data_IF_233024871609
#
_entry.id   IF_233024871609
#
_cell.length_a   1.000
_cell.length_b   1.000
_cell.length_c   1.000
_cell.angle_alpha   90.00
_cell.angle_beta   90.00
_cell.angle_gamma   90.00
#
_symmetry.space_group_name_H-M   'P 1'
#
loop_
_entity.id
_entity.type
_entity.pdbx_description
1 polymer ?
#
# COMPACT_ATOMS: atom_id res chain seq x y z
N UNK A 1 -6.27 -18.21 -0.91
CA UNK A 1 -8.06 -17.98 -0.43
C UNK A 1 -8.42 -17.81 -1.84
N UNK A 2 -9.94 -17.78 -1.62
CA UNK A 2 -10.71 -17.20 -3.14
C UNK A 2 -11.18 -15.87 -2.71
N UNK A 3 -10.65 -14.86 -4.22
CA UNK A 3 -11.19 -13.70 -4.25
C UNK A 3 -12.63 -12.83 -3.37
N UNK A 4 -13.49 -14.11 -3.38
CA UNK A 4 -14.73 -14.17 -3.15
C UNK A 4 -14.49 -13.48 -1.54
N UNK A 5 -13.67 -13.77 -1.24
CA UNK A 5 -13.13 -12.99 0.45
C UNK A 5 -13.08 -11.90 0.24
N UNK A 6 -12.85 -11.40 -0.67
CA UNK A 6 -12.14 -9.74 -0.84
C UNK A 6 -13.57 -8.75 -1.39
N UNK A 7 -13.58 -8.07 -0.22
CA UNK A 7 -15.02 -7.04 -0.63
C UNK A 7 -14.68 -6.43 -2.22
N UNK A 8 -15.49 -6.18 -2.75
CA UNK A 8 -15.97 -5.73 -4.09
C UNK A 8 -15.08 -4.44 -4.86
N UNK A 9 -14.75 -3.52 -3.91
CA UNK A 9 -14.37 -2.45 -3.90
C UNK A 9 -12.71 -2.69 -4.11
N UNK A 10 -12.08 -3.86 -3.91
CA UNK A 10 -11.15 -4.27 -4.41
C UNK A 10 -10.50 -5.09 -5.32
N UNK A 11 -11.63 -5.54 -6.00
CA UNK A 11 -11.92 -6.94 -6.86
C UNK A 11 -10.89 -6.11 -8.38
N UNK A 12 -10.66 -5.27 -8.53
CA UNK A 12 -10.32 -4.51 -9.60
C UNK A 12 -8.91 -4.48 -9.64
N UNK A 13 -8.43 -3.58 -8.65
CA UNK A 13 -6.97 -3.57 -8.06
C UNK A 13 -6.79 -4.83 -8.23
N UNK A 14 -7.05 -5.99 -7.27
CA UNK A 14 -6.68 -7.36 -7.14
C UNK A 14 -6.89 -8.20 -8.06
N UNK A 15 -7.25 -8.13 -8.76
CA UNK A 15 -6.96 -8.75 -10.61
C UNK A 15 -6.08 -8.47 -11.44
N UNK A 16 -5.75 -6.67 -11.60
CA UNK A 16 -4.76 -6.18 -12.47
C UNK A 16 -3.21 -6.87 -11.20
N UNK A 17 -3.17 -6.35 -9.87
CA UNK A 17 -2.27 -7.16 -9.61
C UNK A 17 -1.90 -8.70 -9.79
N UNK A 18 -2.59 -9.41 -9.18
CA UNK A 18 -2.39 -10.76 -9.51
C UNK A 18 -2.74 -11.30 -10.71
N UNK A 19 -3.16 -10.60 -12.16
CA UNK A 19 -2.17 -11.25 -13.53
C UNK A 19 -0.85 -10.62 -13.40
N UNK A 20 -0.36 -9.52 -13.20
CA UNK A 20 0.72 -9.20 -13.07
C UNK A 20 1.93 -9.89 -12.23
N UNK A 21 1.32 -9.89 -11.25
CA UNK A 21 2.15 -10.99 -10.34
C UNK A 21 1.92 -12.67 -10.35
N UNK A 22 0.94 -13.51 -11.49
CA UNK A 22 1.11 -14.77 -12.02
C UNK A 22 1.27 -15.05 -13.52
N UNK A 23 1.02 -13.90 -14.53
CA UNK A 23 0.43 -14.25 -15.83
C UNK A 23 1.59 -13.06 -16.61
N UNK A 24 1.24 -12.30 -16.96
CA UNK A 24 2.04 -11.84 -18.26
C UNK A 24 1.80 -10.17 -18.45
N UNK A 25 2.15 -9.61 -19.51
CA UNK A 25 2.49 -7.77 -19.59
C UNK A 25 2.87 -6.84 -18.90
N UNK A 26 3.99 -7.18 -17.98
CA UNK A 26 4.44 -6.40 -17.37
C UNK A 26 5.86 -5.96 -17.25
N UNK A 27 6.40 -6.62 -18.30
CA UNK A 27 7.54 -6.21 -18.70
C UNK A 27 7.94 -4.98 -20.12
N UNK A 28 8.03 -3.88 -20.12
CA UNK A 28 7.88 -3.35 -21.51
C UNK A 28 8.79 -4.09 -22.48
N UNK A 29 8.83 -4.56 -23.53
CA UNK A 29 9.18 -5.20 -24.97
C UNK A 29 10.25 -4.31 -25.32
N UNK A 30 10.66 -2.85 -24.49
CA UNK A 30 11.63 -2.22 -24.62
C UNK A 30 12.97 -2.94 -24.10
N UNK A 31 12.85 -3.57 -23.32
CA UNK A 31 14.12 -4.49 -22.81
C UNK A 31 13.77 -5.68 -22.39
N UNK A 32 13.39 -6.24 -23.44
CA UNK A 32 13.24 -7.49 -24.14
C UNK A 32 14.40 -8.06 -24.35
N UNK A 33 15.43 -7.77 -25.51
CA UNK A 33 16.23 -7.92 -26.19
C UNK A 33 17.43 -8.12 -24.89
N UNK A 34 17.91 -7.06 -23.79
CA UNK A 34 18.67 -7.34 -22.94
C UNK A 34 18.21 -8.08 -21.72
N UNK A 35 17.48 -8.33 -21.61
CA UNK A 35 16.82 -9.00 -20.45
C UNK A 35 16.96 -11.07 -20.81
N UNK A 36 16.89 -11.28 -22.24
CA UNK A 36 17.71 -12.27 -22.93
C UNK A 36 18.98 -12.85 -23.08
N UNK A 37 19.62 -11.26 -23.39
CA UNK A 37 21.03 -11.76 -23.31
C UNK A 37 21.69 -12.01 -21.71
N UNK A 38 20.94 -11.98 -20.90
CA UNK A 38 21.73 -12.11 -19.72
C UNK A 38 21.17 -13.32 -18.76
N UNK A 39 20.85 -14.55 -19.76
CA UNK A 39 20.43 -16.08 -18.88
C UNK A 39 19.63 -15.95 -17.79
N UNK A 40 18.67 -14.97 -17.79
CA UNK A 40 17.73 -14.87 -17.17
C UNK A 40 16.44 -15.74 -17.64
N UNK A 41 15.88 -16.74 -16.99
CA UNK A 41 14.08 -17.37 -16.98
C UNK A 41 13.31 -16.30 -17.82
N UNK A 42 13.18 -15.75 -18.85
CA UNK A 42 12.45 -15.22 -19.33
C UNK A 42 11.12 -15.84 -20.32
N UNK A 43 9.98 -15.39 -20.14
CA UNK A 43 8.63 -15.45 -20.54
C UNK A 43 8.23 -14.88 -21.40
N UNK A 44 8.22 -15.16 -22.85
CA UNK A 44 7.57 -14.47 -24.24
C UNK A 44 6.19 -13.08 -23.51
N UNK A 45 5.01 -14.33 -23.02
CA UNK A 45 3.89 -13.49 -22.53
C UNK A 45 4.64 -12.71 -21.44
N UNK A 46 5.42 -12.27 -20.84
CA UNK A 46 5.70 -11.38 -19.42
C UNK A 46 5.83 -9.76 -20.47
N UNK A 47 6.37 -9.95 -21.92
CA UNK A 47 6.04 -8.37 -22.32
C UNK A 47 4.97 -7.91 -23.09
N UNK A 48 4.77 -6.47 -22.67
CA UNK A 48 3.90 -5.88 -23.39
C UNK A 48 4.52 -5.05 -24.15
N UNK A 49 3.47 -4.58 -25.56
CA UNK A 49 3.87 -3.67 -26.61
C UNK A 49 3.79 -2.14 -26.16
N UNK A 50 4.44 -1.63 -26.61
CA UNK A 50 4.64 -0.28 -26.48
C UNK A 50 4.75 1.06 -27.53
N UNK A 51 4.39 1.68 -27.75
CA UNK A 51 4.79 3.35 -28.61
C UNK A 51 6.61 3.80 -28.81
N UNK A 52 6.84 3.64 -29.97
CA UNK A 52 8.02 4.12 -29.79
C UNK A 52 8.83 5.30 -29.19
N UNK A 53 8.06 6.17 -28.79
CA UNK A 53 8.24 7.18 -28.22
C UNK A 53 8.52 7.04 -26.76
N UNK A 54 8.32 5.47 -26.08
CA UNK A 54 8.32 4.89 -24.81
C UNK A 54 9.49 4.27 -24.63
N UNK A 55 10.01 3.92 -25.40
CA UNK A 55 11.43 3.14 -25.53
C UNK A 55 12.57 3.58 -24.54
N UNK A 56 12.33 4.75 -25.01
CA UNK A 56 13.93 5.31 -24.07
C UNK A 56 13.58 5.21 -22.35
N UNK A 57 12.29 5.76 -22.38
CA UNK A 57 11.64 5.71 -20.47
C UNK A 57 11.92 3.95 -20.29
N UNK A 58 11.72 3.25 -20.77
CA UNK A 58 11.36 2.05 -20.32
C UNK A 58 13.14 1.73 -20.45
N UNK A 59 14.11 1.78 -21.55
CA UNK A 59 15.51 1.37 -21.21
C UNK A 59 15.94 2.13 -19.58
N UNK A 60 15.69 3.24 -19.93
CA UNK A 60 16.27 3.88 -18.72
C UNK A 60 15.74 3.75 -17.27
N UNK A 61 14.45 3.14 -17.36
CA UNK A 61 14.00 2.16 -15.97
C UNK A 61 14.62 0.96 -15.55
N UNK A 62 15.24 0.38 -16.96
CA UNK A 62 15.90 -1.11 -16.50
C UNK A 62 17.63 -0.01 -15.76
N UNK A 63 17.91 0.77 -15.97
CA UNK A 63 18.76 1.28 -15.50
C UNK A 63 18.81 1.31 -14.39
N UNK A 64 18.12 2.20 -14.21
CA UNK A 64 17.62 2.28 -12.55
C UNK A 64 17.54 1.54 -11.88
N UNK A 65 16.76 0.36 -12.28
CA UNK A 65 16.72 -0.74 -11.22
C UNK A 65 17.79 -1.55 -10.99
N UNK A 66 18.95 -1.73 -11.83
CA UNK A 66 20.36 -2.46 -12.01
C UNK A 66 21.36 -1.44 -10.95
N UNK A 67 21.04 -0.42 -10.97
CA UNK A 67 21.23 0.91 -9.82
C UNK A 67 21.27 0.45 -8.58
N UNK A 68 20.00 -0.36 -8.28
CA UNK A 68 19.60 -0.71 -7.19
C UNK A 68 20.33 -2.27 -6.80
N UNK A 69 20.94 -2.97 -7.80
CA UNK A 69 21.43 -4.46 -7.72
C UNK A 69 22.73 -4.00 -7.16
N UNK A 70 23.69 -2.62 -7.26
CA UNK A 70 24.92 -2.30 -6.92
C UNK A 70 25.63 -2.40 -7.96
N UNK A 71 25.52 -2.11 -9.58
CA UNK A 71 26.31 -2.11 -10.34
C UNK A 71 26.63 -0.61 -10.52
N UNK A 72 27.55 0.17 -10.92
CA UNK A 72 27.91 1.46 -10.56
C UNK A 72 27.70 1.86 -12.02
N UNK A 73 26.46 1.98 -12.37
CA UNK A 73 26.15 3.49 -13.28
C UNK A 73 25.74 4.89 -12.83
N UNK A 74 25.84 5.72 -13.03
CA UNK A 74 25.65 7.30 -12.77
C UNK A 74 24.39 7.81 -13.63
N UNK A 75 23.46 8.20 -13.45
CA UNK A 75 22.91 9.71 -13.70
C UNK A 75 21.28 9.34 -12.75
N UNK A 76 20.88 10.97 -13.13
CA UNK A 76 19.90 11.11 -11.79
C UNK A 76 18.50 10.20 -12.45
N UNK A 77 18.14 9.95 -11.24
CA UNK A 77 16.64 8.71 -11.33
C UNK A 77 14.84 9.63 -11.44
N UNK A 78 15.10 10.77 -12.14
CA UNK A 78 14.08 11.62 -11.60
C UNK A 78 12.82 11.39 -13.24
N UNK A 79 12.69 10.16 -13.56
CA UNK A 79 11.80 9.77 -15.04
C UNK A 79 10.90 9.10 -15.10
N UNK A 80 10.28 8.61 -13.92
CA UNK A 80 8.89 7.65 -14.24
C UNK A 80 7.87 8.64 -13.51
N UNK A 81 6.58 8.16 -14.28
CA UNK A 81 5.42 9.34 -14.19
C UNK A 81 5.11 9.06 -12.66
N UNK A 82 5.26 10.56 -12.23
CA UNK A 82 5.07 10.74 -10.61
C UNK A 82 4.26 10.55 -9.82
N UNK A 83 4.02 10.48 -8.49
CA UNK A 83 2.83 10.36 -8.15
C UNK A 83 2.80 11.38 -6.72
N UNK A 84 2.89 12.58 -7.40
CA UNK A 84 3.66 13.33 -6.12
C UNK A 84 2.69 14.26 -5.08
N UNK A 85 1.23 13.37 -5.24
CA UNK A 85 0.83 13.74 -3.76
C UNK A 85 1.23 11.95 -2.80
N UNK A 86 1.97 11.29 -3.56
CA UNK A 86 2.10 9.87 -2.68
C UNK A 86 3.74 10.58 -1.68
N UNK A 87 4.15 9.88 -0.44
CA UNK A 87 5.20 9.72 0.25
C UNK A 87 5.23 8.70 0.87
N UNK A 88 6.70 7.99 1.02
CA UNK A 88 6.71 6.98 1.72
C UNK A 88 7.25 7.75 3.26
N UNK A 89 7.09 7.11 3.98
CA UNK A 89 7.41 7.83 5.61
C UNK A 89 7.95 6.25 6.40
N UNK A 90 9.25 6.67 7.11
CA UNK A 90 9.48 5.71 7.82
C UNK A 90 8.72 5.42 9.39
N UNK A 91 8.54 4.56 9.67
CA UNK A 91 7.43 4.39 11.01
C UNK A 91 7.73 3.53 12.16
N UNK A 92 9.66 2.94 12.04
CA UNK A 92 10.16 2.31 13.01
C UNK A 92 10.07 2.26 14.35
N UNK A 93 9.89 3.54 14.48
CA UNK A 93 9.83 4.10 16.45
C UNK A 93 8.32 5.03 16.45
N UNK A 94 7.23 5.14 16.16
CA UNK A 94 5.84 5.70 16.29
C UNK A 94 4.69 4.97 17.10
N UNK A 95 4.47 4.83 18.01
CA UNK A 95 3.81 3.49 18.43
C UNK A 95 1.94 4.65 18.36
N UNK A 96 1.12 3.03 18.68
CA UNK A 96 0.11 3.34 17.98
C UNK A 96 -0.55 3.85 19.70
N UNK A 97 -1.17 4.82 19.95
CA UNK A 97 -1.42 5.75 20.45
C UNK A 97 -2.70 4.89 21.44
N UNK A 98 -2.68 4.75 23.15
CA UNK A 98 -3.43 3.69 24.20
C UNK A 98 -4.75 3.54 23.57
N UNK A 99 -5.75 5.21 23.64
CA UNK A 99 -7.16 4.75 22.83
C UNK A 99 -7.04 4.26 21.96
N UNK A 100 -6.16 3.63 21.15
CA UNK A 100 -6.51 3.21 19.71
C UNK A 100 -5.93 1.84 19.37
N UNK A 101 -5.39 1.40 20.81
CA UNK A 101 -4.77 0.14 21.06
C UNK A 101 -5.71 -0.69 20.31
N UNK A 102 -5.82 -2.16 20.11
CA UNK A 102 -6.56 -2.94 19.81
C UNK A 102 -6.87 -3.78 20.84
N UNK A 103 -8.40 -4.18 21.45
CA UNK A 103 -7.78 -5.42 22.47
C UNK A 103 -8.27 -7.00 22.05
N UNK A 104 -7.05 -7.31 22.04
CA UNK A 104 -6.30 -8.76 21.61
C UNK A 104 -7.19 -9.87 22.56
N UNK A 105 -7.14 -10.99 21.90
CA UNK A 105 -7.86 -12.51 23.46
C UNK A 105 -6.30 -12.27 23.97
N UNK A 106 -7.34 -12.65 24.81
CA UNK A 106 -5.89 -13.33 26.04
C UNK A 106 -5.66 -14.55 25.54
N UNK A 107 -6.09 -15.49 24.99
CA UNK A 107 -4.87 -16.11 24.32
C UNK A 107 -4.06 -16.01 22.96
N UNK A 108 -4.16 -14.69 22.85
CA UNK A 108 -3.47 -14.72 21.26
C UNK A 108 -2.10 -14.89 21.43
N UNK A 109 -1.09 -15.61 20.67
CA UNK A 109 0.31 -15.89 21.06
C UNK A 109 1.09 -14.47 20.89
N UNK A 110 0.26 -13.46 20.35
CA UNK A 110 0.89 -12.09 19.98
C UNK A 110 1.33 -11.30 21.65
N UNK A 111 2.19 -11.25 21.97
CA UNK A 111 3.09 -10.65 23.21
C UNK A 111 2.94 -9.20 22.90
N UNK A 112 1.51 -8.27 23.68
CA UNK A 112 1.35 -6.91 23.53
C UNK A 112 2.27 -5.73 24.07
N UNK A 113 3.28 -6.79 24.61
CA UNK A 113 4.53 -5.80 25.48
C UNK A 113 5.06 -5.29 24.65
N UNK A 114 5.35 -5.40 23.69
CA UNK A 114 6.60 -5.09 22.48
C UNK A 114 5.67 -3.79 21.75
N UNK A 115 5.46 -2.72 21.68
CA UNK A 115 4.48 -1.77 20.75
C UNK A 115 5.63 -1.62 19.22
N UNK A 116 3.89 -2.17 18.61
CA UNK A 116 3.56 -2.78 17.39
C UNK A 116 3.88 -1.88 16.68
N UNK A 117 4.83 -1.45 15.99
CA UNK A 117 5.38 -0.33 14.73
C UNK A 117 5.63 -1.05 13.74
N UNK A 118 4.90 -0.40 12.59
CA UNK A 118 5.15 -0.59 10.93
C UNK A 118 6.29 -0.12 10.49
N UNK A 119 7.03 -0.84 9.58
CA UNK A 119 8.89 -0.48 9.15
C UNK A 119 8.43 1.01 8.25
N UNK A 120 7.44 0.92 6.81
CA UNK A 120 7.47 2.05 6.33
C UNK A 120 5.81 2.06 6.12
N UNK A 121 5.36 3.01 5.65
CA UNK A 121 3.71 3.29 4.97
C UNK A 121 4.26 4.31 3.79
N UNK A 122 3.10 4.33 2.78
CA UNK A 122 2.82 4.89 1.92
C UNK A 122 1.57 5.79 2.25
N UNK A 123 1.62 7.16 2.25
CA UNK A 123 1.03 8.16 2.64
C UNK A 123 0.56 9.13 1.15
N UNK A 124 -0.87 9.58 1.37
CA UNK A 124 -1.71 10.12 0.59
C UNK A 124 -1.49 11.51 1.38
N UNK A 125 -0.69 12.47 0.29
CA UNK A 125 -0.94 14.10 0.69
C UNK A 125 -2.16 14.88 0.14
N UNK A 126 -3.12 14.64 0.71
CA UNK A 126 -4.35 15.36 0.15
C UNK A 126 -4.36 16.37 -0.44
N UNK A 127 -5.62 16.92 -0.94
CA UNK A 127 -5.79 17.84 -1.22
C UNK A 127 -5.52 19.43 -0.36
N UNK A 128 -5.61 20.64 -0.78
CA UNK A 128 -5.69 21.76 0.22
C UNK A 128 -7.14 21.69 1.03
N UNK A 129 -8.36 21.49 0.06
CA UNK A 129 -9.27 21.06 0.48
C UNK A 129 -9.64 20.27 1.87
N UNK A 130 -9.34 18.73 1.00
CA UNK A 130 -9.66 17.93 1.71
C UNK A 130 -8.87 17.64 3.02
N UNK A 131 -6.99 18.36 3.33
CA UNK A 131 -6.41 18.66 4.34
C UNK A 131 -6.96 19.68 5.43
N UNK A 132 -8.06 20.87 4.69
CA UNK A 132 -8.67 21.64 5.92
C UNK A 132 -9.47 21.05 6.72
N UNK A 133 -10.55 19.98 5.43
CA UNK A 133 -11.65 19.83 6.16
C UNK A 133 -10.65 18.54 7.31
N UNK A 134 -9.67 17.49 7.24
CA UNK A 134 -9.35 16.84 8.18
C UNK A 134 -8.87 17.62 9.48
N UNK A 135 -8.33 18.63 8.94
CA UNK A 135 -7.47 19.85 10.14
C UNK A 135 -9.12 19.95 11.41
N UNK A 136 -10.14 20.82 10.14
CA UNK A 136 -11.22 20.82 10.86
C UNK A 136 -11.94 20.26 11.81
N UNK A 137 -12.31 18.83 11.41
CA UNK A 137 -12.88 17.33 12.06
C UNK A 137 -11.63 17.09 13.37
N UNK A 138 -10.11 17.09 13.54
CA UNK A 138 -9.77 16.79 14.05
C UNK A 138 -8.89 17.72 15.35
N UNK A 139 -9.18 18.90 15.22
CA UNK A 139 -8.52 20.11 15.88
C UNK A 139 -9.84 20.25 17.08
N UNK A 140 -10.77 19.73 16.55
CA UNK A 140 -12.00 19.55 17.90
C UNK A 140 -11.63 18.75 18.91
N UNK A 141 -10.56 17.89 18.83
CA UNK A 141 -10.42 16.53 19.76
C UNK A 141 -8.86 17.12 20.63
N UNK A 142 -9.02 16.34 21.77
CA UNK A 142 -7.96 16.16 22.66
C UNK A 142 -6.32 15.84 22.06
N UNK A 143 -5.29 16.82 22.28
CA UNK A 143 -4.12 16.39 21.85
C UNK A 143 -3.58 15.54 21.00
N UNK A 144 -3.95 14.18 22.11
CA UNK A 144 -3.50 12.95 21.93
C UNK A 144 -4.60 12.22 20.71
N UNK A 145 -5.15 12.67 19.77
CA UNK A 145 -6.44 12.48 19.66
C UNK A 145 -6.44 13.22 17.55
N UNK A 146 -5.28 14.16 17.63
CA UNK A 146 -5.30 15.30 16.86
C UNK A 146 -4.20 14.87 15.42
N UNK A 147 -5.27 13.92 14.82
CA UNK A 147 -4.11 12.93 14.05
C UNK A 147 -5.20 11.78 13.13
N UNK A 148 -4.97 12.19 11.88
CA UNK A 148 -6.56 10.98 11.04
C UNK A 148 -5.52 9.53 11.32
N UNK A 149 -4.13 8.97 11.42
CA UNK A 149 -3.69 7.98 11.97
C UNK A 149 -3.90 7.69 13.23
N UNK A 150 -3.97 6.75 13.84
CA UNK A 150 -3.35 6.07 15.11
C UNK A 150 -2.64 6.70 15.84
N UNK A 151 -1.86 8.11 15.24
CA UNK A 151 -0.79 8.37 15.90
C UNK A 151 -0.17 9.62 15.38
N UNK A 152 0.39 10.08 16.32
CA UNK A 152 0.46 11.99 16.25
C UNK A 152 2.33 12.35 15.68
N UNK A 153 2.75 11.11 14.76
CA UNK A 153 3.90 11.35 14.53
C UNK A 153 3.73 12.18 13.23
N UNK A 154 4.30 13.61 13.08
CA UNK A 154 4.46 14.51 12.11
C UNK A 154 3.94 14.69 11.28
N UNK A 155 5.13 13.69 10.44
CA UNK A 155 4.82 13.81 8.78
C UNK A 155 3.61 12.79 8.51
N UNK A 156 2.70 11.89 9.00
CA UNK A 156 2.02 10.88 8.72
C UNK A 156 0.52 11.82 9.56
N UNK A 157 0.68 12.77 10.49
CA UNK A 157 -0.39 13.35 11.30
C UNK A 157 -1.65 13.18 10.68
N UNK A 158 -1.42 14.19 9.60
CA UNK A 158 -2.59 14.79 8.69
C UNK A 158 -2.25 14.20 7.74
N UNK A 159 -1.59 13.14 6.85
CA UNK A 159 -1.67 12.39 5.33
C UNK A 159 -1.89 10.98 5.82
N UNK A 160 -2.61 10.59 5.35
CA UNK A 160 -3.67 9.14 5.93
C UNK A 160 -2.50 8.10 5.42
N UNK A 161 -1.93 7.05 5.53
CA UNK A 161 -1.15 6.16 5.23
C UNK A 161 -2.32 4.86 4.68
N UNK A 162 -2.27 4.66 3.26
CA UNK A 162 -2.70 4.05 2.36
C UNK A 162 -2.42 2.53 2.49
N UNK A 163 -1.22 2.51 2.29
CA UNK A 163 -0.50 1.14 2.40
C UNK A 163 0.16 1.54 3.39
N UNK A 164 0.37 -0.01 4.08
CA UNK A 164 1.41 0.03 5.80
C UNK A 164 2.59 -1.19 5.37
N UNK A 165 3.97 -1.05 4.97
CA UNK A 165 5.01 -2.42 4.68
C UNK A 165 5.46 -2.47 5.70
N UNK A 166 5.48 -3.80 6.17
CA UNK A 166 6.31 -4.63 7.37
C UNK A 166 8.19 -5.09 6.83
N UNK A 167 8.92 -5.27 7.40
CA UNK A 167 9.97 -5.86 6.74
C UNK A 167 10.58 -6.36 7.86
N UNK A 168 10.86 -7.71 7.32
CA UNK A 168 11.98 -8.85 8.48
C UNK A 168 12.86 -9.25 7.72
N UNK A 169 13.78 -9.45 8.40
CA UNK A 169 14.85 -10.66 8.09
C UNK A 169 15.07 -11.91 8.90
N UNK A 170 15.77 -12.19 8.37
CA UNK A 170 15.59 -13.79 8.70
C UNK A 170 15.42 -14.90 10.23
N UNK A 171 14.86 -13.64 11.01
CA UNK A 171 15.01 -14.05 12.72
C UNK A 171 13.59 -13.82 12.45
N UNK A 172 13.05 -13.19 11.74
CA UNK A 172 11.60 -12.88 12.02
C UNK A 172 10.27 -13.97 11.62
N UNK A 173 9.43 -14.20 12.00
CA UNK A 173 8.59 -15.24 11.56
C UNK A 173 7.31 -14.17 10.73
N UNK A 174 6.69 -15.56 9.79
CA UNK A 174 5.58 -14.28 8.50
C UNK A 174 4.16 -13.80 9.54
N UNK A 175 3.97 -15.09 10.71
CA UNK A 175 2.87 -14.95 11.65
C UNK A 175 3.13 -13.43 12.39
N UNK A 176 3.97 -13.23 13.04
CA UNK A 176 4.63 -12.06 13.67
C UNK A 176 4.27 -11.01 12.55
N UNK A 177 5.06 -10.56 11.44
CA UNK A 177 4.93 -9.35 10.19
C UNK A 177 3.03 -9.59 10.11
N UNK A 178 2.58 -10.71 9.61
CA UNK A 178 0.82 -10.30 9.95
C UNK A 178 0.00 -10.08 11.09
N UNK A 179 0.79 -10.19 11.93
CA UNK A 179 -0.27 -9.78 13.05
C UNK A 179 0.25 -8.34 13.53
N UNK A 180 1.45 -7.91 13.44
CA UNK A 180 2.02 -6.70 13.32
C UNK A 180 0.73 -6.04 12.47
N UNK A 181 1.02 -6.04 11.03
CA UNK A 181 -0.17 -5.50 10.40
C UNK A 181 -1.34 -5.92 10.69
N UNK A 182 -1.62 -6.20 11.24
CA UNK A 182 -3.40 -6.50 11.21
C UNK A 182 -3.53 -5.84 12.81
N UNK A 183 -2.76 -5.64 13.79
CA UNK A 183 -2.85 -4.66 14.83
C UNK A 183 -2.59 -3.53 14.39
N UNK A 184 -2.19 -3.03 14.12
CA UNK A 184 -1.86 -2.05 13.19
C UNK A 184 -3.22 -1.35 12.04
N UNK A 185 -3.29 -2.39 11.53
CA UNK A 185 -4.86 -2.19 10.53
C UNK A 185 -6.02 -1.80 11.58
N UNK A 186 -6.09 -3.05 12.35
CA UNK A 186 -7.18 -2.59 13.22
C UNK A 186 -6.88 -1.44 14.23
N UNK A 187 -6.18 -0.74 14.92
CA UNK A 187 -5.92 0.75 15.81
C UNK A 187 -6.18 1.54 14.45
N UNK A 188 -6.00 1.29 13.24
CA UNK A 188 -6.57 2.81 12.73
C UNK A 188 -7.57 2.55 11.87
N UNK A 189 -8.68 1.38 11.53
CA UNK A 189 -9.72 1.56 11.72
C UNK A 189 -10.54 1.87 12.88
N UNK A 190 -10.28 1.28 14.48
CA UNK A 190 -10.36 2.18 15.51
C UNK A 190 -10.70 3.47 15.46
N UNK A 191 -9.68 4.32 14.69
CA UNK A 191 -9.44 5.40 15.08
C UNK A 191 -10.19 6.11 13.34
N UNK A 192 -10.51 5.66 12.49
CA UNK A 192 -11.27 6.09 11.39
C UNK A 192 -12.82 6.10 11.92
N UNK A 193 -13.23 5.28 12.95
CA UNK A 193 -14.62 5.09 13.44
C UNK A 193 -14.85 6.69 13.81
N UNK A 194 -14.46 7.57 14.91
CA UNK A 194 -14.91 8.54 15.23
C UNK A 194 -15.27 9.87 14.21
N UNK A 195 -14.11 9.71 12.80
CA UNK A 195 -14.79 10.86 11.78
C UNK A 195 -15.85 10.69 10.63
N UNK A 196 -16.19 9.24 11.49
CA UNK A 196 -17.07 8.70 10.11
C UNK A 196 -18.43 9.60 9.62
N UNK A 197 -18.56 9.72 8.58
CA UNK A 197 -19.61 10.38 7.98
C UNK A 197 -20.71 9.50 7.05
N UNK A 198 -20.38 8.40 6.71
CA UNK A 198 -20.84 7.62 5.93
C UNK A 198 -21.10 6.16 6.25
N UNK A 199 -22.10 5.38 5.69
CA UNK A 199 -22.66 4.38 6.09
C UNK A 199 -22.08 3.09 5.87
N UNK A 200 -21.39 3.58 4.42
CA UNK A 200 -20.14 2.87 4.02
C UNK A 200 -19.70 1.95 4.77
N UNK A 201 -19.07 0.24 4.72
CA UNK A 201 -17.62 0.09 5.33
C UNK A 201 -16.48 0.68 4.77
N UNK A 202 -15.70 0.42 5.59
CA UNK A 202 -14.17 1.05 5.57
C UNK A 202 -13.55 -0.09 4.49
N UNK A 203 -12.99 0.80 3.38
CA UNK A 203 -12.60 0.18 2.30
C UNK A 203 -11.17 -1.21 2.46
N UNK A 204 -11.34 -2.43 1.86
CA UNK A 204 -10.10 -2.89 1.88
C UNK A 204 -8.85 -2.52 1.42
N UNK A 205 -7.85 -2.67 2.16
CA UNK A 205 -6.50 -2.11 2.46
C UNK A 205 -5.14 -2.97 2.31
N UNK A 206 -4.71 -2.31 0.96
CA UNK A 206 -3.76 -3.14 0.70
C UNK A 206 -2.24 -3.39 1.82
N UNK A 207 -1.33 -4.09 2.40
CA UNK A 207 -0.02 -4.77 2.80
C UNK A 207 0.74 -5.06 2.58
N UNK A 208 1.93 -4.72 2.28
CA UNK A 208 3.10 -4.96 2.14
C UNK A 208 3.85 -5.61 3.16
N UNK A 209 4.25 -6.93 2.69
CA UNK A 209 5.14 -7.55 3.52
C UNK A 209 6.32 -8.31 2.89
N UNK A 210 7.50 -7.48 3.03
CA UNK A 210 9.20 -8.17 2.83
C UNK A 210 9.77 -8.57 3.88
N UNK A 211 9.71 -10.20 3.28
CA UNK A 211 10.67 -11.14 3.82
C UNK A 211 11.85 -11.16 3.15
N UNK A 212 13.07 -10.83 3.72
CA UNK A 212 14.43 -10.81 2.56
C UNK A 212 14.41 -10.07 1.51
N UNK A 213 14.22 -11.17 0.60
CA UNK A 213 14.23 -10.74 -0.98
C UNK A 213 12.72 -10.80 -1.74
N UNK A 214 11.63 -11.23 -0.58
CA UNK A 214 10.16 -11.85 -1.25
C UNK A 214 9.48 -10.83 -0.24
N UNK A 215 9.10 -10.45 -1.40
CA UNK A 215 7.48 -9.42 -1.68
C UNK A 215 5.88 -9.55 -1.65
N UNK A 216 5.48 -9.37 -0.52
CA UNK A 216 4.39 -10.47 -0.76
C UNK A 216 2.87 -9.08 -0.35
N UNK A 217 2.23 -9.08 -1.41
CA UNK A 217 0.80 -8.73 -1.01
C UNK A 217 -0.31 -9.34 0.08
N UNK A 218 -0.85 -8.61 1.15
CA UNK A 218 -1.90 -9.18 1.59
C UNK A 218 -3.14 -7.93 1.86
N UNK A 219 -4.05 -8.43 2.08
CA UNK A 219 -5.11 -7.21 2.20
C UNK A 219 -6.04 -7.62 3.96
N UNK A 220 -6.06 -6.23 4.41
CA UNK A 220 -7.02 -6.23 5.46
C UNK A 220 -8.28 -5.99 4.80
N UNK A 221 -9.17 -6.27 5.88
CA UNK A 221 -10.71 -6.39 5.61
C UNK A 221 -11.59 -6.29 6.75
N UNK A 222 -12.09 -5.12 6.40
CA UNK A 222 -13.32 -5.18 7.83
C UNK A 222 -14.44 -5.89 7.62
N UNK A 223 -14.77 -6.13 8.95
CA UNK A 223 -15.56 -7.50 9.36
C UNK A 223 -16.63 -6.99 10.15
N UNK A 224 -17.15 -5.62 10.57
CA UNK A 224 -18.00 -5.03 11.28
C UNK A 224 -16.64 -4.63 12.52
N UNK A 225 -16.55 -5.76 13.72
CA UNK A 225 -15.89 -5.77 14.57
C UNK A 225 -14.23 -6.61 14.60
N UNK A 226 -14.56 -7.21 13.86
CA UNK A 226 -13.05 -8.12 13.32
C UNK A 226 -12.06 -6.94 12.14
N UNK A 227 -10.84 -7.46 12.10
CA UNK A 227 -10.24 -7.56 10.79
C UNK A 227 -9.52 -8.87 10.26
N UNK A 228 -10.02 -9.24 9.27
CA UNK A 228 -9.46 -10.42 8.21
C UNK A 228 -8.37 -10.26 7.55
N UNK A 229 -7.41 -10.68 7.80
CA UNK A 229 -5.84 -10.63 7.16
C UNK A 229 -5.70 -11.44 6.32
N UNK A 230 -5.99 -11.32 4.29
CA UNK A 230 -6.39 -12.27 3.59
C UNK A 230 -5.77 -12.07 2.64
N UNK A 231 -5.05 -13.23 1.97
CA UNK A 231 -4.94 -13.58 1.04
C UNK A 231 -3.32 -12.98 0.92
N UNK A 232 -2.31 -13.76 0.35
CA UNK A 232 -0.96 -13.81 -0.22
C UNK A 232 -0.53 -13.66 -1.69
N UNK A 233 -0.80 -12.82 -1.95
CA UNK A 233 0.11 -12.18 -3.65
C UNK A 233 1.31 -12.62 -3.19
N UNK A 234 2.67 -13.51 -4.22
CA UNK A 234 3.86 -12.83 -4.50
C UNK A 234 4.27 -12.08 -5.53
N UNK A 235 4.25 -10.59 -4.85
CA UNK A 235 4.49 -9.50 -5.99
C UNK A 235 5.66 -9.22 -6.61
N UNK A 236 6.88 -10.73 -5.99
CA UNK A 236 7.88 -10.43 -6.54
C UNK A 236 9.01 -10.91 -5.82
N UNK A 237 10.50 -10.65 -6.61
CA UNK A 237 11.84 -11.27 -5.66
C UNK A 237 13.08 -9.93 -5.83
N UNK A 238 13.57 -9.70 -5.28
CA UNK A 238 14.63 -8.73 -5.40
C UNK A 238 16.36 -9.12 -6.03
N UNK A 239 15.77 -10.37 -5.91
CA UNK A 239 17.18 -11.75 -6.34
C UNK A 239 17.45 -11.59 -8.12
N UNK A 240 16.25 -11.20 -8.95
CA UNK A 240 15.94 -11.06 -10.33
C UNK A 240 15.50 -9.55 -10.86
N UNK A 241 15.91 -9.56 -11.88
CA UNK A 241 15.49 -8.44 -12.69
C UNK A 241 13.75 -8.40 -13.01
N UNK A 242 13.34 -9.91 -13.67
CA UNK A 242 12.03 -9.68 -13.47
C UNK A 242 10.69 -10.02 -12.02
N UNK A 243 11.62 -9.98 -11.34
CA UNK A 243 10.69 -10.11 -9.95
C UNK A 243 10.83 -8.70 -9.61
N UNK A 244 12.30 -7.73 -9.72
CA UNK A 244 12.09 -6.54 -9.19
C UNK A 244 11.14 -5.30 -10.40
N UNK A 245 10.86 -5.51 -11.75
CA UNK A 245 9.73 -5.26 -12.40
C UNK A 245 8.39 -5.61 -11.89
N UNK A 246 8.41 -6.39 -11.54
CA UNK A 246 7.28 -7.28 -10.82
C UNK A 246 6.61 -6.43 -9.89
N UNK A 247 7.78 -5.74 -8.83
CA UNK A 247 7.55 -5.38 -7.45
C UNK A 247 7.17 -4.06 -8.14
N UNK A 248 8.04 -3.39 -8.37
CA UNK A 248 7.62 -1.85 -9.22
C UNK A 248 6.05 -1.97 -9.84
N UNK A 249 5.81 -2.71 -10.80
CA UNK A 249 4.60 -2.24 -11.08
C UNK A 249 3.20 -2.62 -10.28
N UNK A 250 3.46 -3.46 -9.24
CA UNK A 250 2.35 -4.11 -8.36
C UNK A 250 2.33 -2.58 -7.56
N UNK A 251 3.99 -2.04 -6.95
CA UNK A 251 3.87 -0.59 -6.12
C UNK A 251 3.12 0.46 -7.01
N UNK A 252 3.02 0.49 -8.34
CA UNK A 252 2.39 1.62 -9.37
C UNK A 252 0.93 1.32 -9.42
N UNK A 253 0.81 0.20 -9.35
CA UNK A 253 -0.97 -0.05 -9.55
C UNK A 253 -1.62 0.22 -7.96
N UNK A 254 -0.68 -0.09 -6.77
CA UNK A 254 -1.14 0.19 -5.29
C UNK A 254 -1.00 1.97 -5.51
N UNK A 255 -0.24 2.84 -6.25
CA UNK A 255 -0.12 4.18 -6.19
C UNK A 255 -1.37 4.84 -7.11
N UNK A 256 -1.23 3.92 -7.75
CA UNK A 256 -2.91 4.30 -8.78
C UNK A 256 -3.76 4.03 -8.00
N UNK A 257 -4.53 2.85 -7.12
CA UNK A 257 -5.39 2.55 -6.24
C UNK A 257 -5.78 3.87 -5.30
N UNK A 258 -4.19 4.06 -4.79
CA UNK A 258 -4.26 5.15 -3.75
C UNK A 258 -4.51 6.59 -3.99
N UNK A 259 -4.76 6.97 -5.08
CA UNK A 259 -5.22 8.26 -6.03
C UNK A 259 -6.55 8.00 -6.33
N UNK A 260 -7.12 6.92 -6.29
CA UNK A 260 -8.41 6.68 -7.07
C UNK A 260 -9.18 6.35 -5.76
N UNK A 261 -9.33 5.36 -5.76
CA UNK A 261 -10.37 4.34 -5.07
C UNK A 261 -10.22 4.29 -3.36
N UNK A 262 -8.79 4.75 -3.17
CA UNK A 262 -8.78 4.79 -1.67
C UNK A 262 -8.85 6.38 -1.09
N UNK A 263 -8.58 7.55 -2.14
CA UNK A 263 -8.95 8.90 -1.72
C UNK A 263 -10.47 8.76 -1.98
N UNK A 264 -11.57 8.32 -2.78
CA UNK A 264 -12.76 8.62 -3.00
C UNK A 264 -13.34 7.57 -1.84
N UNK A 265 -12.78 6.60 -1.86
CA UNK A 265 -13.74 6.12 0.03
C UNK A 265 -13.28 7.16 1.13
N UNK A 266 -12.34 7.56 1.25
CA UNK A 266 -11.62 8.37 2.05
C UNK A 266 -12.69 9.64 2.06
N UNK A 267 -12.78 10.36 1.14
CA UNK A 267 -13.28 11.71 1.04
C UNK A 267 -14.84 11.48 1.02
N UNK A 268 -15.18 10.09 0.59
CA UNK A 268 -16.99 9.63 1.03
C UNK A 268 -16.75 9.46 2.93
N UNK A 269 -15.90 8.68 3.26
CA UNK A 269 -15.63 8.24 4.77
C UNK A 269 -16.13 9.71 5.82
N UNK A 270 -15.26 10.79 5.15
CA UNK A 270 -14.83 12.16 5.76
C UNK A 270 -16.10 13.22 5.73
N UNK A 271 -17.05 12.57 4.95
CA UNK A 271 -18.23 13.34 4.09
C UNK A 271 -17.65 15.04 3.81
N UNK A 272 -17.05 14.66 2.54
CA UNK A 272 -16.38 15.81 1.77
C UNK A 272 -17.52 15.24 0.55
N UNK A 273 -17.85 14.26 -0.12
CA UNK A 273 -18.41 13.79 -0.89
C UNK A 273 -19.60 13.32 -0.43
N UNK A 274 -21.34 13.87 -1.00
CA UNK A 274 -22.49 13.73 -0.43
C UNK A 274 -22.76 12.05 -1.14
N UNK A 275 -23.31 11.31 0.26
CA UNK A 275 -23.56 9.58 -0.55
C UNK A 275 -24.03 9.37 -1.52
N UNK A 276 -24.06 8.39 -2.75
CA UNK A 276 -24.24 8.93 -4.29
C UNK A 276 -25.77 8.53 -4.63
N UNK A 277 -26.49 8.02 -3.39
CA UNK A 277 -28.17 8.50 -3.48
C UNK A 277 -28.98 9.61 -3.07
N UNK A 278 -27.99 11.08 -2.60
CA UNK A 278 -28.51 12.31 -2.69
C UNK A 278 -28.77 13.12 -3.83
N UNK A 279 -27.73 12.77 -5.05
CA UNK A 279 -27.98 13.19 -5.77
C UNK A 279 -29.43 12.65 -7.01
N UNK A 280 -29.78 12.27 -6.98
CA UNK A 280 -30.82 11.70 -7.52
C UNK A 280 -32.37 12.39 -7.38
N UNK A 281 -32.40 13.64 -5.98
CA UNK A 281 -33.39 14.15 -6.15
C UNK A 281 -33.71 15.47 -6.07
N UNK A 282 -32.70 16.15 -6.84
CA UNK A 282 -32.86 17.67 -7.14
C UNK A 282 -33.41 18.13 -8.87
#
# INVERSE_FOLDING_TARGET
MKKSHLPKDIHKTYDTIFSIAHGNNFIPGAVEEELRNNDQHILPQWFFEHPSSKTLEYSDELAAMRYTRGYNFASDTRRFRPFPALKHEIITHANIIKPFVPDVRTDSYFNMTKSKMIDWGVTLSPSEVTTQHISKIFDSLTHNKRSINQRIYGPVKNNPIAVSIEVKVTSGSLEQARGQLGLWTAACHRRMILPRKSEEEIIAVPLVMVMEHQWKLIFAVGRGDAIDIVEDIRMGDTRNLPGLYRIIVVLRELAIWIEMDYLASLDSWLGLVPPPDTAAEL
#
